data_IF_970620970011
#
_entry.id   IF_970620970011
#
_cell.length_a   1.000
_cell.length_b   1.000
_cell.length_c   1.000
_cell.angle_alpha   90.00
_cell.angle_beta   90.00
_cell.angle_gamma   90.00
#
_symmetry.space_group_name_H-M   'P 1'
#
loop_
_entity.id
_entity.type
_entity.pdbx_description
1 polymer ?
#
# COMPACT_ATOMS: atom_id res chain seq x y z
N UNK A 1 -13.08 -0.75 -18.14
CA UNK A 1 -12.56 -0.32 -16.81
C UNK A 1 -12.37 1.50 -17.40
N UNK A 2 -12.98 2.31 -16.74
CA UNK A 2 -12.60 4.23 -17.22
C UNK A 2 -10.96 4.38 -17.48
N UNK A 3 -10.48 4.86 -18.51
CA UNK A 3 -9.24 5.52 -18.76
C UNK A 3 -8.75 6.22 -17.72
N UNK A 4 -7.40 6.66 -17.58
CA UNK A 4 -6.86 6.81 -16.09
C UNK A 4 -7.07 8.42 -16.22
N UNK A 5 -7.02 9.17 -17.40
CA UNK A 5 -7.56 10.11 -17.71
C UNK A 5 -9.12 10.46 -17.90
N UNK A 6 -9.63 11.08 -17.31
CA UNK A 6 -11.34 11.24 -17.92
C UNK A 6 -11.09 12.55 -19.00
N UNK A 7 -11.22 12.88 -20.11
CA UNK A 7 -11.36 13.77 -20.79
C UNK A 7 -12.80 14.68 -20.73
N UNK A 8 -12.59 15.96 -20.36
CA UNK A 8 -13.93 16.70 -20.31
C UNK A 8 -15.30 16.86 -21.15
N UNK A 9 -14.71 16.16 -22.57
CA UNK A 9 -15.98 15.92 -23.13
C UNK A 9 -17.00 14.78 -22.64
N UNK A 10 -16.27 13.56 -21.72
CA UNK A 10 -17.11 12.43 -21.15
C UNK A 10 -17.76 12.98 -19.88
N UNK A 11 -17.04 13.89 -19.10
CA UNK A 11 -17.78 14.33 -18.15
C UNK A 11 -18.46 15.54 -18.26
N UNK A 12 -18.66 16.70 -19.43
CA UNK A 12 -19.63 17.72 -19.23
C UNK A 12 -20.11 17.40 -20.25
N UNK A 13 -20.01 16.58 -21.42
CA UNK A 13 -20.91 15.89 -22.61
C UNK A 13 -21.00 14.75 -22.58
N UNK A 14 -21.30 14.33 -21.39
CA UNK A 14 -21.78 12.70 -21.77
C UNK A 14 -23.31 12.42 -22.00
N UNK A 15 -24.23 12.03 -21.50
CA UNK A 15 -26.02 12.05 -21.78
C UNK A 15 -26.05 13.15 -22.24
N UNK A 16 -25.62 14.57 -21.55
CA UNK A 16 -26.26 15.70 -22.21
C UNK A 16 -25.01 16.47 -22.00
N UNK A 17 -24.98 17.75 -23.70
CA UNK A 17 -24.33 18.96 -23.26
C UNK A 17 -24.64 19.70 -22.35
N UNK A 18 -24.11 19.79 -20.91
CA UNK A 18 -24.21 20.83 -19.87
C UNK A 18 -24.01 21.92 -20.61
N UNK A 19 -22.63 22.43 -21.26
CA UNK A 19 -22.24 23.86 -21.50
C UNK A 19 -23.83 24.59 -22.74
N UNK A 20 -23.57 23.05 -23.62
CA UNK A 20 -25.00 23.54 -24.80
C UNK A 20 -26.28 24.15 -23.76
N UNK A 21 -27.01 23.27 -22.97
CA UNK A 21 -27.59 23.35 -22.59
C UNK A 21 -27.95 24.75 -21.57
N UNK A 22 -26.60 24.89 -20.71
CA UNK A 22 -26.43 26.41 -20.42
C UNK A 22 -26.60 27.56 -21.45
N UNK A 23 -26.02 28.08 -21.84
CA UNK A 23 -26.35 28.68 -23.30
C UNK A 23 -27.30 28.77 -23.80
N UNK A 24 -28.22 27.61 -23.99
CA UNK A 24 -29.52 27.43 -24.42
C UNK A 24 -30.78 27.96 -23.33
N UNK A 25 -30.21 27.74 -21.97
CA UNK A 25 -31.35 28.58 -21.04
C UNK A 25 -30.96 30.44 -20.75
N UNK A 26 -29.54 30.34 -21.22
CA UNK A 26 -29.24 31.69 -21.18
C UNK A 26 -30.06 32.74 -22.09
N UNK A 27 -30.24 32.11 -23.25
CA UNK A 27 -30.88 32.57 -24.76
C UNK A 27 -32.16 32.86 -24.70
N UNK A 28 -33.00 32.02 -24.15
CA UNK A 28 -33.98 31.30 -23.88
C UNK A 28 -34.55 32.39 -22.68
N UNK A 29 -33.93 32.98 -21.14
CA UNK A 29 -34.09 33.91 -20.46
C UNK A 29 -34.20 35.52 -21.00
N UNK A 30 -32.73 35.54 -22.20
CA UNK A 30 -32.65 36.85 -22.86
C UNK A 30 -34.20 37.03 -23.62
N UNK A 31 -34.91 35.99 -24.31
CA UNK A 31 -36.10 36.09 -24.99
C UNK A 31 -37.34 36.19 -24.50
N UNK A 32 -37.28 35.74 -23.32
CA UNK A 32 -38.39 35.83 -22.56
C UNK A 32 -39.45 34.82 -22.77
N UNK A 33 -38.26 33.39 -23.28
CA UNK A 33 -39.38 32.25 -23.39
C UNK A 33 -39.79 31.35 -22.53
N UNK A 34 -40.50 31.25 -21.94
CA UNK A 34 -40.62 31.04 -20.53
C UNK A 34 -41.12 29.84 -20.94
N UNK A 35 -41.88 29.45 -22.13
CA UNK A 35 -42.30 28.20 -22.85
C UNK A 35 -41.35 26.61 -22.43
N UNK A 36 -39.65 27.36 -22.93
CA UNK A 36 -38.68 26.26 -22.94
C UNK A 36 -38.11 25.95 -21.79
N UNK A 37 -38.24 26.85 -20.51
CA UNK A 37 -37.40 26.69 -19.48
C UNK A 37 -37.75 25.36 -18.80
N UNK A 38 -38.79 24.83 -18.93
CA UNK A 38 -39.08 23.85 -18.03
C UNK A 38 -38.19 22.33 -18.72
N UNK A 39 -37.75 22.28 -20.08
CA UNK A 39 -36.99 21.43 -20.72
C UNK A 39 -35.90 21.48 -20.62
N UNK A 40 -35.25 22.76 -20.39
CA UNK A 40 -33.74 23.32 -20.39
C UNK A 40 -33.55 22.79 -18.89
N UNK A 41 -33.94 22.94 -17.86
CA UNK A 41 -33.81 22.77 -16.19
C UNK A 41 -33.87 21.42 -16.11
N UNK A 42 -34.80 20.31 -17.08
CA UNK A 42 -34.55 19.24 -17.05
C UNK A 42 -33.35 18.38 -17.71
N UNK A 43 -32.94 19.26 -18.30
CA UNK A 43 -31.68 18.88 -19.40
C UNK A 43 -30.37 19.28 -18.17
N UNK A 44 -30.32 20.38 -17.65
CA UNK A 44 -29.20 20.95 -16.78
C UNK A 44 -29.57 19.74 -15.24
N UNK A 45 -30.90 19.45 -14.88
CA UNK A 45 -30.40 18.12 -14.18
C UNK A 45 -29.94 16.83 -14.77
N UNK A 46 -30.52 16.45 -15.86
CA UNK A 46 -29.56 15.24 -16.14
C UNK A 46 -28.03 15.46 -16.03
N UNK A 47 -27.55 16.71 -16.87
CA UNK A 47 -26.40 16.83 -16.52
C UNK A 47 -25.96 16.97 -15.18
N UNK A 48 -26.81 17.54 -14.22
CA UNK A 48 -25.81 17.46 -13.05
C UNK A 48 -26.00 15.91 -12.37
N UNK A 49 -27.04 15.37 -12.74
CA UNK A 49 -26.95 13.81 -12.38
C UNK A 49 -25.63 12.85 -12.69
N UNK A 50 -25.41 13.32 -14.26
CA UNK A 50 -24.21 12.59 -14.92
C UNK A 50 -22.95 12.98 -14.25
N UNK A 51 -22.70 14.16 -13.67
CA UNK A 51 -21.64 15.10 -12.86
C UNK A 51 -21.36 13.88 -11.87
N UNK A 52 -22.33 14.06 -10.81
CA UNK A 52 -22.39 12.84 -9.77
C UNK A 52 -22.19 11.70 -9.81
N UNK A 53 -22.46 10.96 -11.00
CA UNK A 53 -22.52 9.79 -11.33
C UNK A 53 -20.74 9.35 -11.60
N UNK A 54 -20.06 10.57 -12.26
CA UNK A 54 -19.01 10.17 -12.41
C UNK A 54 -18.05 10.38 -11.26
N UNK A 55 -18.47 11.39 -10.41
CA UNK A 55 -17.57 11.95 -9.40
C UNK A 55 -17.66 10.27 -8.51
N UNK A 56 -18.81 9.85 -8.20
CA UNK A 56 -19.10 8.91 -7.33
C UNK A 56 -18.39 7.80 -7.61
N UNK A 57 -18.11 7.63 -9.05
CA UNK A 57 -17.20 6.56 -9.88
C UNK A 57 -15.47 6.80 -9.51
N UNK A 58 -15.35 7.74 -9.71
CA UNK A 58 -14.13 8.41 -9.36
C UNK A 58 -13.40 8.04 -8.07
N UNK A 59 -14.42 8.48 -7.02
CA UNK A 59 -14.42 8.34 -5.75
C UNK A 59 -14.20 6.99 -4.76
N UNK A 60 -14.70 6.04 -6.02
CA UNK A 60 -14.81 4.58 -5.64
C UNK A 60 -13.62 4.05 -6.22
N UNK A 61 -13.43 4.40 -7.05
CA UNK A 61 -11.91 4.01 -7.77
C UNK A 61 -10.57 4.42 -6.57
N UNK A 62 -10.68 5.42 -6.06
CA UNK A 62 -9.87 6.35 -4.99
C UNK A 62 -9.82 5.19 -4.06
N UNK A 63 -10.91 5.24 -3.41
CA UNK A 63 -11.31 4.12 -2.64
C UNK A 63 -10.60 2.94 -2.34
N UNK A 64 -10.87 2.27 -3.76
CA UNK A 64 -10.37 1.03 -4.00
C UNK A 64 -8.98 1.13 -4.09
N UNK A 65 -8.12 2.08 -4.46
CA UNK A 65 -6.70 2.24 -4.82
C UNK A 65 -5.97 2.47 -3.10
N UNK A 66 -6.66 3.31 -2.59
CA UNK A 66 -6.30 3.47 -1.43
C UNK A 66 -6.03 1.88 -0.34
N UNK A 67 -7.31 0.97 -0.79
CA UNK A 67 -7.59 0.23 0.43
C UNK A 67 -5.90 -0.86 -0.26
N UNK A 68 -5.96 -0.93 -1.41
CA UNK A 68 -4.91 -1.91 -2.04
C UNK A 68 -3.65 -1.53 -1.36
N UNK A 69 -3.07 -0.12 -1.50
CA UNK A 69 -2.00 0.60 -0.90
C UNK A 69 -1.74 0.10 1.01
N UNK A 70 -3.05 -0.06 1.77
CA UNK A 70 -3.23 -0.16 3.03
C UNK A 70 -2.89 -2.00 3.12
N UNK A 71 -3.77 -2.11 2.11
CA UNK A 71 -3.09 -4.16 2.35
C UNK A 71 -2.00 -4.33 1.64
N UNK A 72 -1.24 -3.66 1.38
CA UNK A 72 0.26 -3.67 0.66
C UNK A 72 0.77 -3.36 1.75
N UNK A 73 0.97 -2.23 2.14
CA UNK A 73 1.49 -1.83 3.67
C UNK A 73 1.46 -2.77 4.50
N UNK A 74 0.57 -3.32 5.02
CA UNK A 74 0.38 -4.41 6.39
C UNK A 74 0.75 -5.73 5.93
N UNK A 75 0.84 -6.21 4.21
CA UNK A 75 1.88 -7.19 4.25
C UNK A 75 2.90 -7.16 4.46
N UNK A 76 3.43 -5.84 3.76
CA UNK A 76 4.91 -5.58 3.86
C UNK A 76 5.45 -5.51 5.49
N UNK A 77 4.67 -5.87 6.40
CA UNK A 77 5.11 -5.56 7.69
C UNK A 77 4.90 -6.89 8.20
N UNK A 78 4.22 -7.42 7.79
CA UNK A 78 3.84 -9.08 7.96
C UNK A 78 4.60 -9.79 7.72
N UNK A 79 5.52 -9.71 6.01
CA UNK A 79 6.28 -10.37 5.57
C UNK A 79 7.85 -9.55 6.58
N UNK A 80 8.26 -8.82 6.85
CA UNK A 80 9.48 -7.95 7.20
C UNK A 80 9.30 -8.77 9.00
N UNK A 81 8.17 -8.32 9.77
CA UNK A 81 8.05 -9.37 10.77
C UNK A 81 8.55 -10.95 10.92
N UNK A 82 8.02 -11.63 9.74
CA UNK A 82 7.99 -13.37 9.65
C UNK A 82 9.82 -13.13 9.44
N UNK A 83 10.12 -12.37 8.35
CA UNK A 83 11.49 -12.38 8.42
C UNK A 83 12.52 -12.59 9.76
N UNK A 84 12.29 -11.24 10.39
CA UNK A 84 12.96 -11.23 11.86
C UNK A 84 12.86 -12.12 12.63
N UNK A 85 11.58 -13.12 12.72
CA UNK A 85 11.45 -14.13 13.61
C UNK A 85 12.55 -15.47 13.10
N UNK A 86 12.75 -14.75 11.66
CA UNK A 86 13.15 -16.25 11.61
C UNK A 86 15.21 -15.67 11.09
N UNK A 87 15.50 -14.76 11.01
CA UNK A 87 16.91 -14.41 10.91
C UNK A 87 17.63 -14.08 12.17
N UNK A 88 16.37 -13.69 13.42
CA UNK A 88 16.81 -13.50 14.54
C UNK A 88 17.12 -14.87 15.68
N UNK A 89 16.03 -15.39 15.02
CA UNK A 89 15.97 -16.89 15.81
C UNK A 89 17.68 -17.54 15.37
N UNK A 90 17.67 -17.67 14.17
CA UNK A 90 19.22 -18.23 13.44
C UNK A 90 20.07 -17.53 14.47
N UNK A 91 20.60 -16.24 14.46
CA UNK A 91 21.82 -15.69 14.79
C UNK A 91 21.72 -15.88 16.32
N UNK A 92 20.50 -16.23 17.15
CA UNK A 92 20.21 -16.03 18.13
C UNK A 92 20.78 -17.89 18.51
N UNK A 93 20.78 -18.83 18.23
CA UNK A 93 20.88 -19.96 17.54
C UNK A 93 22.69 -20.47 17.39
N UNK A 94 23.06 -19.64 16.88
CA UNK A 94 24.79 -19.55 16.21
C UNK A 94 25.26 -19.28 17.28
N UNK A 95 24.76 -17.85 17.56
CA UNK A 95 25.70 -17.44 19.14
C UNK A 95 25.79 -18.02 20.23
N UNK A 96 24.77 -18.75 20.57
CA UNK A 96 24.85 -20.05 21.71
C UNK A 96 25.37 -20.68 21.39
N UNK A 97 25.24 -21.37 19.80
CA UNK A 97 26.44 -22.74 19.52
C UNK A 97 27.82 -22.38 19.99
N UNK A 98 28.36 -21.23 19.65
CA UNK A 98 29.63 -20.41 19.14
C UNK A 98 29.90 -21.02 20.87
N UNK A 99 29.07 -19.67 21.77
CA UNK A 99 29.79 -19.92 23.13
C UNK A 99 29.43 -20.97 23.43
N UNK A 100 29.27 -22.27 23.39
CA UNK A 100 29.22 -23.62 23.98
C UNK A 100 30.37 -24.16 23.83
N UNK A 101 30.78 -24.16 21.92
CA UNK A 101 32.04 -24.40 21.44
C UNK A 101 33.16 -23.71 21.97
N UNK A 102 33.27 -22.12 22.54
CA UNK A 102 34.18 -21.99 22.68
C UNK A 102 34.37 -22.10 24.57
N UNK A 103 33.38 -22.17 25.55
CA UNK A 103 33.25 -22.61 27.13
C UNK A 103 33.90 -24.36 27.18
N UNK A 104 33.84 -25.37 25.86
CA UNK A 104 34.21 -26.52 25.62
C UNK A 104 35.79 -26.49 25.16
N UNK A 105 36.33 -25.74 24.09
CA UNK A 105 37.75 -25.48 23.79
C UNK A 105 38.21 -24.67 25.44
N UNK A 106 37.85 -23.57 25.93
CA UNK A 106 38.90 -23.35 27.21
C UNK A 106 38.45 -23.91 28.37
N UNK A 107 37.98 -25.08 28.47
CA UNK A 107 38.17 -25.69 29.18
C UNK A 107 38.77 -27.68 28.80
N UNK A 108 38.59 -27.22 27.36
CA UNK A 108 40.12 -28.44 26.94
C UNK A 108 41.32 -28.09 27.33
N UNK A 109 41.09 -27.17 26.98
CA UNK A 109 42.77 -25.85 27.47
C UNK A 109 43.15 -25.86 28.56
N UNK A 110 42.28 -25.88 29.67
CA UNK A 110 42.54 -26.10 30.89
C UNK A 110 42.85 -27.08 31.45
N UNK A 111 42.06 -28.06 30.68
CA UNK A 111 42.15 -29.83 31.26
C UNK A 111 43.81 -30.14 30.53
N UNK A 112 43.86 -29.39 29.21
CA UNK A 112 45.63 -30.27 28.98
C UNK A 112 46.84 -28.98 29.19
N UNK A 113 46.40 -27.84 30.18
CA UNK A 113 47.36 -27.55 30.68
C UNK A 113 47.42 -27.91 31.98
N UNK A 114 46.67 -28.44 32.52
CA UNK A 114 46.75 -29.18 33.96
C UNK A 114 47.23 -30.50 33.54
N UNK A 115 47.14 -31.18 32.68
CA UNK A 115 47.83 -32.42 32.65
C UNK A 115 49.41 -32.22 32.30
N UNK A 116 49.60 -31.27 31.45
CA UNK A 116 51.16 -31.46 30.78
C UNK A 116 51.84 -31.02 31.46
N UNK A 117 52.19 -30.71 33.07
CA UNK A 117 53.20 -30.41 33.83
C UNK A 117 53.43 -32.12 34.73
N UNK A 118 51.85 -32.73 34.24
CA UNK A 118 52.13 -34.33 34.89
C UNK A 118 52.79 -35.21 34.37
N UNK A 119 52.77 -35.55 32.84
CA UNK A 119 53.47 -35.85 32.29
C UNK A 119 54.43 -35.62 32.06
N UNK A 120 54.74 -34.65 31.75
CA UNK A 120 56.51 -33.92 31.28
C UNK A 120 57.38 -34.52 33.11
N UNK A 121 56.56 -34.50 33.81
CA UNK A 121 57.25 -34.60 35.23
C UNK A 121 57.49 -36.88 35.47
N UNK A 122 56.61 -37.41 35.28
CA UNK A 122 56.67 -38.28 34.56
C UNK A 122 57.63 -39.28 33.63
N UNK A 123 57.68 -38.94 32.16
CA UNK A 123 58.48 -39.20 31.32
C UNK A 123 60.17 -38.96 31.74
N UNK A 124 60.27 -38.05 32.82
CA UNK A 124 61.70 -37.33 33.16
C UNK A 124 62.17 -37.79 34.54
N UNK A 125 61.52 -38.73 35.48
CA UNK A 125 61.72 -39.52 36.03
C UNK A 125 62.44 -40.97 36.13
#
# INVERSE_FOLDING_TARGET
ALPLALPGRWVFQGEEDLFGAMGEAQQALRRGDASALPSLLSRLDRGMAHLLKVEARLGAQIRQGERLREGLAQEATTLQGRLSVLGDADLAEEATTWRLKEVALQATLLATARLLPHTLVEVMA
#
